data_IF_435788115726
#
_entry.id   IF_435788115726
#
_cell.length_a   1.000
_cell.length_b   1.000
_cell.length_c   1.000
_cell.angle_alpha   90.00
_cell.angle_beta   90.00
_cell.angle_gamma   90.00
#
_symmetry.space_group_name_H-M   'P 1'
#
loop_
_entity.id
_entity.type
_entity.pdbx_description
1 polymer ?
#
# COMPACT_ATOMS: atom_id res chain seq x y z
N UNK A 1 -6.85 17.59 -2.44
CA UNK A 1 -5.54 17.10 -2.19
C UNK A 1 -5.06 17.00 -3.21
N UNK A 2 -5.20 16.25 -4.54
CA UNK A 2 -4.53 16.29 -5.82
C UNK A 2 -5.18 17.94 -6.33
N UNK A 3 -6.08 18.55 -6.23
CA UNK A 3 -6.07 19.86 -7.20
C UNK A 3 -4.91 20.88 -6.37
N UNK A 4 -4.85 20.64 -5.37
CA UNK A 4 -3.68 21.72 -4.60
C UNK A 4 -2.34 20.99 -5.21
N UNK A 5 -1.98 19.88 -5.49
CA UNK A 5 -0.90 19.07 -5.37
C UNK A 5 -0.19 19.21 -6.69
N UNK A 6 -1.19 19.54 -7.48
CA UNK A 6 -0.81 19.56 -9.04
C UNK A 6 0.00 20.54 -9.46
N UNK A 7 -0.89 21.83 -9.24
CA UNK A 7 -0.39 23.06 -9.95
C UNK A 7 0.91 23.22 -8.74
N UNK A 8 1.39 23.34 -7.80
CA UNK A 8 1.98 23.49 -7.58
C UNK A 8 3.78 22.26 -7.20
N UNK A 9 3.34 21.41 -8.14
CA UNK A 9 4.25 20.62 -9.41
C UNK A 9 4.64 21.26 -10.35
N UNK A 10 3.96 21.57 -10.88
CA UNK A 10 3.65 22.20 -12.17
C UNK A 10 4.80 23.78 -12.14
N UNK A 11 4.18 24.45 -10.81
CA UNK A 11 5.27 25.77 -10.66
C UNK A 11 6.50 25.68 -9.87
N UNK A 12 7.10 24.11 -10.30
CA UNK A 12 8.29 23.58 -9.79
C UNK A 12 9.31 24.03 -10.97
N UNK A 13 8.96 24.07 -12.36
CA UNK A 13 9.52 23.96 -13.27
C UNK A 13 9.15 22.72 -14.29
N UNK A 14 9.83 23.38 -15.22
CA UNK A 14 8.66 21.84 -16.75
C UNK A 14 9.44 20.35 -16.38
N UNK A 15 10.27 20.51 -15.39
CA UNK A 15 10.82 19.02 -15.19
C UNK A 15 9.87 18.47 -14.38
N UNK A 16 8.78 19.22 -13.59
CA UNK A 16 7.88 18.60 -12.99
C UNK A 16 6.65 17.80 -14.35
N UNK A 17 6.69 18.47 -15.02
CA UNK A 17 5.23 18.51 -15.81
C UNK A 17 4.94 16.55 -16.13
N UNK A 18 5.95 16.08 -16.07
CA UNK A 18 5.47 14.47 -16.67
C UNK A 18 4.77 13.77 -15.34
N UNK A 19 5.77 14.47 -14.12
CA UNK A 19 5.42 14.23 -12.48
C UNK A 19 3.87 14.43 -12.66
N UNK A 20 3.59 15.59 -12.51
CA UNK A 20 2.37 16.27 -12.49
C UNK A 20 1.27 15.75 -13.93
N UNK A 21 1.19 15.47 -15.08
CA UNK A 21 0.31 14.79 -15.76
C UNK A 21 0.20 13.13 -14.86
N UNK A 22 1.16 12.24 -15.09
CA UNK A 22 0.83 11.15 -13.50
C UNK A 22 -0.22 11.30 -12.38
N UNK A 23 0.06 12.23 -11.85
CA UNK A 23 -0.35 12.74 -10.81
C UNK A 23 -1.81 12.96 -10.61
N UNK A 24 -2.36 13.71 -11.70
CA UNK A 24 -3.63 14.14 -12.36
C UNK A 24 -4.26 13.19 -12.98
N UNK A 25 -3.61 11.94 -14.03
CA UNK A 25 -4.38 10.89 -14.37
C UNK A 25 -4.70 9.48 -12.89
N UNK A 26 -4.44 10.05 -11.89
CA UNK A 26 -4.26 9.13 -11.01
C UNK A 26 -5.19 8.90 -9.96
N UNK A 27 -6.16 7.92 -9.63
CA UNK A 27 -7.41 7.97 -8.75
C UNK A 27 -6.85 8.09 -7.47
N UNK A 28 -7.99 8.52 -6.46
CA UNK A 28 -7.27 8.73 -5.02
C UNK A 28 -7.33 7.54 -4.51
N UNK A 29 -8.02 6.55 -4.90
CA UNK A 29 -8.19 4.77 -4.41
C UNK A 29 -6.03 4.42 -4.66
N UNK A 30 -6.12 4.82 -6.18
CA UNK A 30 -4.57 4.52 -6.61
C UNK A 30 -3.27 5.10 -5.52
N UNK A 31 -3.68 5.93 -5.52
CA UNK A 31 -3.06 6.85 -4.51
C UNK A 31 -2.58 6.24 -2.79
N UNK A 32 -3.82 6.15 -2.66
CA UNK A 32 -4.17 5.39 -1.05
C UNK A 32 -3.22 3.72 -1.12
N UNK A 33 -3.21 2.87 -1.93
CA UNK A 33 -2.52 1.89 -2.46
C UNK A 33 -1.47 2.16 -2.50
N UNK A 34 -0.82 3.04 -3.38
CA UNK A 34 0.20 3.03 -3.60
C UNK A 34 1.18 3.72 -2.34
N UNK A 35 0.62 4.18 -1.20
CA UNK A 35 1.12 4.76 -0.12
C UNK A 35 1.02 3.78 0.81
N UNK A 36 0.18 2.76 0.93
CA UNK A 36 -0.41 1.66 2.02
C UNK A 36 0.96 0.27 1.81
N UNK A 37 0.99 0.57 0.89
CA UNK A 37 1.91 -0.89 -0.52
C UNK A 37 3.52 0.22 0.08
N UNK A 38 3.64 0.92 -0.17
CA UNK A 38 5.09 1.57 0.29
C UNK A 38 5.35 1.65 1.64
N UNK A 39 4.69 2.27 2.44
CA UNK A 39 4.51 1.70 4.10
C UNK A 39 5.18 0.27 4.98
N UNK A 40 4.31 -0.71 4.08
CA UNK A 40 4.54 -2.05 4.36
C UNK A 40 5.45 -2.48 3.61
N UNK A 41 6.22 -1.99 2.58
CA UNK A 41 7.47 -2.54 2.30
C UNK A 41 8.46 -2.32 2.98
N UNK A 42 8.54 -0.94 3.43
CA UNK A 42 8.83 -0.52 4.22
C UNK A 42 9.05 -0.66 5.65
N UNK A 43 8.06 -1.81 6.08
CA UNK A 43 7.96 -2.57 7.50
C UNK A 43 7.43 -1.99 8.54
N UNK A 44 6.86 -0.89 8.03
CA UNK A 44 5.76 0.14 9.13
C UNK A 44 5.26 -0.92 9.58
N UNK A 45 4.84 -1.16 11.13
CA UNK A 45 3.80 -2.15 11.08
C UNK A 45 2.34 -1.57 11.02
N UNK A 46 1.44 -2.27 10.61
CA UNK A 46 0.64 -2.50 10.10
C UNK A 46 -0.55 -1.98 10.54
N UNK A 47 -0.40 -1.73 12.23
CA UNK A 47 -1.60 -1.00 12.49
C UNK A 47 -1.52 0.32 12.77
N UNK A 48 -0.14 0.99 12.52
CA UNK A 48 0.19 2.10 11.72
C UNK A 48 -0.49 2.81 10.86
N UNK A 49 -0.03 1.86 9.94
CA UNK A 49 -0.88 2.29 8.31
C UNK A 49 -2.14 2.26 8.60
N UNK A 50 -2.99 1.15 9.57
CA UNK A 50 -4.49 1.31 9.48
C UNK A 50 -4.97 2.32 10.20
N UNK A 51 -4.36 3.37 11.09
CA UNK A 51 -4.81 4.34 11.80
C UNK A 51 -4.23 5.61 10.76
N UNK A 52 -3.07 5.51 10.23
CA UNK A 52 -2.93 6.23 9.58
C UNK A 52 -4.07 6.71 8.11
N UNK A 53 -4.61 5.55 7.62
CA UNK A 53 -5.79 5.81 6.89
C UNK A 53 -6.77 5.56 7.55
N UNK A 54 -7.12 5.38 9.13
CA UNK A 54 -8.38 5.88 9.32
C UNK A 54 -9.24 4.43 9.30
N UNK A 55 -8.78 3.49 9.05
CA UNK A 55 -9.50 2.05 8.58
C UNK A 55 -9.74 1.39 9.96
N UNK A 56 -11.68 0.82 10.21
CA UNK A 56 -12.16 1.19 11.34
C UNK A 56 -11.32 -0.90 11.59
N UNK A 57 -10.44 -1.57 10.21
CA UNK A 57 -10.40 -2.89 10.52
C UNK A 57 -8.92 -3.15 10.10
N UNK A 58 -7.47 -4.11 10.53
CA UNK A 58 -6.74 -4.40 10.41
C UNK A 58 -7.13 -5.11 8.71
N UNK A 59 -8.26 -5.45 8.49
CA UNK A 59 -8.08 -6.97 7.08
C UNK A 59 -8.55 -5.70 5.99
N UNK A 60 -9.03 -4.68 6.04
CA UNK A 60 -9.09 -3.72 5.34
C UNK A 60 -7.27 -3.31 4.90
N UNK A 61 -6.39 -3.30 6.00
CA UNK A 61 -4.95 -3.23 5.73
C UNK A 61 -4.36 -3.80 5.43
N UNK A 62 -4.38 -4.97 5.72
CA UNK A 62 -3.76 -6.52 5.50
C UNK A 62 -4.08 -6.64 3.59
N UNK A 63 -4.57 -5.86 3.26
CA UNK A 63 -4.86 -5.87 1.82
C UNK A 63 -3.52 -5.18 0.88
N UNK A 64 -2.56 -4.51 1.73
CA UNK A 64 -1.59 -4.45 1.48
C UNK A 64 0.08 -5.12 1.58
N UNK A 65 -0.37 -6.27 2.05
CA UNK A 65 0.82 -7.56 2.77
C UNK A 65 0.26 -8.40 1.53
N UNK A 66 1.01 -8.42 -0.25
CA UNK A 66 0.85 -9.33 -1.16
C UNK A 66 1.78 -10.38 -1.03
N UNK A 67 3.45 -10.07 -0.64
CA UNK A 67 4.42 -10.92 -0.51
C UNK A 67 4.37 -11.77 0.74
N UNK A 68 4.01 -10.59 1.99
CA UNK A 68 4.00 -11.32 3.01
C UNK A 68 2.91 -12.35 3.49
N UNK A 69 1.80 -12.05 3.21
CA UNK A 69 0.39 -12.89 3.17
C UNK A 69 1.00 -14.04 2.64
N UNK A 70 1.44 -14.37 1.26
CA UNK A 70 1.87 -15.52 0.73
C UNK A 70 3.02 -15.84 1.34
N UNK A 71 4.20 -15.53 1.80
CA UNK A 71 5.39 -16.02 2.31
C UNK A 71 4.40 -16.52 4.02
N UNK A 72 3.96 -16.04 4.81
CA UNK A 72 3.17 -16.36 6.25
C UNK A 72 1.96 -17.41 5.79
N UNK A 73 1.19 -17.62 4.67
CA UNK A 73 0.38 -18.27 4.32
C UNK A 73 1.24 -19.75 3.87
N UNK A 74 2.04 -19.59 3.42
CA UNK A 74 3.03 -20.80 3.02
C UNK A 74 4.18 -21.40 3.86
N UNK A 75 4.31 -20.30 5.38
CA UNK A 75 4.42 -20.72 6.32
C UNK A 75 3.98 -21.57 7.65
N UNK A 76 2.90 -21.37 7.19
CA UNK A 76 1.84 -21.28 8.01
C UNK A 76 1.06 -23.13 7.63
N UNK A 77 1.12 -23.10 6.34
CA UNK A 77 0.82 -24.84 5.96
C UNK A 77 2.17 -25.48 5.65
N UNK A 78 3.23 -25.25 6.10
CA UNK A 78 4.25 -26.01 5.76
C UNK A 78 4.35 -26.65 7.54
N UNK A 79 4.30 -25.63 8.79
CA UNK A 79 4.38 -26.07 10.00
C UNK A 79 2.95 -26.07 10.65
N UNK A 80 1.84 -26.44 9.96
CA UNK A 80 0.34 -26.55 10.25
C UNK A 80 -0.18 -28.43 9.32
N UNK A 81 0.54 -28.46 8.32
CA UNK A 81 0.57 -29.67 7.90
C UNK A 81 0.65 -30.83 8.95
N UNK A 82 -0.37 -31.24 9.96
CA UNK A 82 -0.57 -32.65 10.59
C UNK A 82 -0.44 -33.40 9.82
N UNK A 83 0.37 -34.60 9.94
CA UNK A 83 0.64 -35.36 9.41
C UNK A 83 -0.31 -36.43 9.76
N UNK A 84 -1.49 -36.30 8.79
CA UNK A 84 -1.82 -37.46 8.60
C UNK A 84 -1.21 -38.14 8.06
N UNK A 85 -0.34 -39.64 8.51
CA UNK A 85 -0.28 -40.50 7.61
C UNK A 85 -1.13 -41.96 7.72
N UNK A 86 -1.58 -42.31 6.69
CA UNK A 86 -2.40 -43.08 6.60
C UNK A 86 -1.62 -44.95 6.60
#
# INVERSE_FOLDING_TARGET
MLQIAIPRLRARGPEWESRGAVLASASAHWLRHTAGLHMTDQQVDLRFVRDNFGHASISTTSAYLHTEDDARHEATQERHRIGWTR
#
